data_IF_827848938730
#
_entry.id   IF_827848938730
#
_cell.length_a   1.000
_cell.length_b   1.000
_cell.length_c   1.000
_cell.angle_alpha   90.00
_cell.angle_beta   90.00
_cell.angle_gamma   90.00
#
_symmetry.space_group_name_H-M   'P 1'
#
loop_
_entity.id
_entity.type
_entity.pdbx_description
1 polymer ?
#
# COMPACT_ATOMS: atom_id res chain seq x y z
N UNK A 1 16.96 -34.39 -17.97
CA UNK A 1 16.75 -35.04 -17.44
C UNK A 1 15.15 -35.76 -17.13
N UNK A 2 14.17 -35.31 -17.04
CA UNK A 2 12.85 -35.91 -16.91
C UNK A 2 12.84 -36.90 -18.22
N UNK A 3 13.05 -35.98 -19.70
CA UNK A 3 12.46 -36.30 -20.55
C UNK A 3 13.42 -37.84 -21.53
N UNK A 4 14.62 -38.02 -20.91
CA UNK A 4 15.64 -38.55 -21.13
C UNK A 4 16.12 -40.04 -20.01
N UNK A 5 15.70 -39.30 -18.98
CA UNK A 5 15.95 -40.64 -17.84
C UNK A 5 14.09 -41.05 -17.02
N UNK A 6 13.80 -39.88 -15.99
CA UNK A 6 12.97 -40.27 -15.33
C UNK A 6 11.61 -40.75 -15.92
N UNK A 7 10.82 -40.07 -16.71
CA UNK A 7 10.12 -40.32 -17.55
C UNK A 7 10.34 -42.00 -18.42
N UNK A 8 11.02 -42.27 -19.65
CA UNK A 8 11.49 -43.50 -20.29
C UNK A 8 11.92 -44.44 -19.44
N UNK A 9 12.46 -44.26 -18.31
CA UNK A 9 12.36 -45.30 -17.88
C UNK A 9 11.19 -46.06 -16.48
N UNK A 10 10.59 -45.21 -16.19
CA UNK A 10 9.28 -45.52 -15.35
C UNK A 10 8.28 -46.04 -17.04
N UNK A 11 7.70 -45.30 -17.98
CA UNK A 11 6.98 -45.65 -19.06
C UNK A 11 7.60 -47.33 -19.30
N UNK A 12 9.32 -47.88 -19.27
CA UNK A 12 9.57 -49.22 -19.31
C UNK A 12 9.07 -49.76 -18.36
N UNK A 13 9.30 -49.38 -17.22
CA UNK A 13 8.62 -50.39 -16.23
C UNK A 13 6.83 -51.10 -16.58
N UNK A 14 5.91 -49.85 -16.65
CA UNK A 14 4.93 -50.06 -16.74
C UNK A 14 4.49 -50.98 -18.28
N UNK A 15 4.89 -49.88 -19.39
CA UNK A 15 4.11 -50.14 -20.63
C UNK A 15 4.97 -50.76 -21.90
N UNK A 16 6.62 -50.46 -21.48
CA UNK A 16 7.54 -51.28 -22.35
C UNK A 16 7.35 -52.58 -22.00
N UNK A 17 7.02 -53.71 -20.90
CA UNK A 17 6.75 -55.00 -20.93
C UNK A 17 8.36 -54.99 -19.80
N UNK A 18 8.21 -53.99 -18.59
CA UNK A 18 9.13 -54.33 -17.43
C UNK A 18 8.24 -54.55 -16.19
N UNK A 19 8.94 -54.71 -15.05
CA UNK A 19 8.95 -55.45 -13.62
C UNK A 19 7.14 -54.86 -13.57
N UNK A 20 6.86 -53.26 -13.62
CA UNK A 20 5.64 -53.30 -13.28
C UNK A 20 4.55 -53.81 -14.00
N UNK A 21 5.16 -53.96 -14.96
CA UNK A 21 4.01 -54.34 -16.13
C UNK A 21 3.89 -56.06 -15.59
N UNK A 22 4.95 -56.68 -15.86
CA UNK A 22 4.52 -58.15 -15.06
C UNK A 22 3.71 -58.35 -13.90
N UNK A 23 3.97 -57.93 -12.83
CA UNK A 23 2.82 -57.68 -11.62
C UNK A 23 1.65 -57.25 -12.14
N UNK A 24 1.21 -56.80 -12.99
CA UNK A 24 -0.31 -56.93 -13.26
C UNK A 24 -0.69 -55.24 -13.00
N UNK A 25 -0.10 -54.36 -12.82
CA UNK A 25 -0.13 -53.07 -13.14
C UNK A 25 -0.88 -52.32 -14.47
N UNK A 26 -1.96 -51.61 -14.31
CA UNK A 26 -3.09 -51.45 -15.11
C UNK A 26 -2.70 -50.00 -15.59
N UNK A 27 -2.30 -48.90 -16.48
CA UNK A 27 -2.51 -47.13 -16.44
C UNK A 27 -2.80 -47.66 -17.87
N UNK A 28 -3.71 -46.94 -18.38
CA UNK A 28 -4.41 -47.65 -19.75
C UNK A 28 -3.53 -46.18 -20.77
N UNK A 29 -3.56 -44.55 -20.44
CA UNK A 29 -3.19 -43.32 -20.88
C UNK A 29 -2.43 -42.73 -20.00
N UNK A 30 -1.72 -42.92 -18.75
CA UNK A 30 -1.01 -42.53 -17.91
C UNK A 30 -1.25 -41.75 -16.76
N UNK A 31 -2.07 -42.31 -16.33
CA UNK A 31 -2.92 -41.23 -14.94
C UNK A 31 -1.61 -41.66 -13.50
N UNK A 32 -0.75 -42.39 -13.96
CA UNK A 32 0.43 -42.30 -12.94
C UNK A 32 1.71 -42.32 -13.98
N UNK A 33 1.79 -42.85 -15.05
CA UNK A 33 2.92 -42.79 -15.57
C UNK A 33 3.21 -41.20 -16.32
N UNK A 34 2.15 -40.82 -16.75
CA UNK A 34 2.57 -38.93 -17.10
C UNK A 34 2.20 -38.11 -15.89
N UNK A 35 1.01 -38.26 -15.37
CA UNK A 35 0.58 -37.44 -14.77
C UNK A 35 1.05 -37.35 -13.20
N UNK A 36 0.74 -38.37 -12.58
CA UNK A 36 1.41 -38.60 -11.28
C UNK A 36 3.39 -38.23 -11.12
N UNK A 37 3.27 -38.70 -12.37
CA UNK A 37 5.34 -39.10 -12.71
C UNK A 37 5.60 -37.42 -12.68
N UNK A 38 4.63 -36.73 -14.01
CA UNK A 38 4.78 -35.31 -13.77
C UNK A 38 4.67 -34.14 -12.66
N UNK A 39 3.41 -34.49 -11.78
CA UNK A 39 2.78 -33.83 -10.33
C UNK A 39 4.00 -34.20 -9.78
N UNK A 40 4.58 -34.96 -9.27
CA UNK A 40 5.61 -35.86 -8.18
C UNK A 40 7.13 -34.72 -8.64
N UNK A 41 7.48 -34.65 -9.74
CA UNK A 41 8.34 -33.99 -10.21
C UNK A 41 7.95 -32.49 -10.29
N UNK A 42 6.48 -32.18 -10.22
CA UNK A 42 6.45 -30.74 -9.99
C UNK A 42 6.64 -29.96 -8.25
N UNK A 43 6.33 -31.10 -7.97
CA UNK A 43 6.01 -31.06 -6.14
C UNK A 43 7.55 -30.75 -5.77
N UNK A 44 8.37 -31.90 -6.13
CA UNK A 44 10.52 -31.42 -5.72
C UNK A 44 10.63 -30.26 -6.21
N UNK A 45 9.75 -29.30 -7.56
CA UNK A 45 10.29 -28.35 -7.84
C UNK A 45 9.54 -27.15 -7.07
N UNK A 46 8.57 -26.91 -6.57
CA UNK A 46 7.78 -25.96 -5.75
C UNK A 46 8.85 -25.95 -4.40
N UNK A 47 8.40 -27.67 -3.63
CA UNK A 47 9.70 -27.26 -2.24
C UNK A 47 11.02 -26.69 -2.58
N UNK A 48 11.91 -27.33 -3.86
CA UNK A 48 12.85 -26.73 -3.73
C UNK A 48 13.12 -25.39 -4.00
N UNK A 49 12.21 -24.45 -5.35
CA UNK A 49 12.10 -23.16 -5.79
C UNK A 49 11.64 -22.56 -4.54
N UNK A 50 11.01 -23.00 -3.88
CA UNK A 50 10.17 -22.03 -2.52
C UNK A 50 9.16 -21.09 -3.31
N UNK A 51 8.62 -20.42 -2.44
CA UNK A 51 7.43 -19.80 -3.09
C UNK A 51 7.87 -18.12 -3.33
N UNK A 52 6.42 -17.68 -4.30
CA UNK A 52 6.94 -16.30 -4.82
C UNK A 52 7.11 -15.29 -3.92
N UNK A 53 7.53 -14.22 -4.23
CA UNK A 53 7.70 -12.94 -3.26
C UNK A 53 6.39 -12.25 -2.87
N UNK A 54 6.00 -11.97 -1.66
CA UNK A 54 4.34 -11.52 -1.12
C UNK A 54 3.63 -12.61 -1.25
N UNK A 55 3.99 -13.76 -1.51
CA UNK A 55 2.73 -15.28 -1.52
C UNK A 55 2.37 -15.21 -0.10
N UNK A 56 3.03 -15.55 0.90
CA UNK A 56 2.67 -15.77 2.45
C UNK A 56 3.02 -13.97 3.05
N UNK A 57 2.63 -13.79 4.17
CA UNK A 57 3.02 -12.46 4.71
C UNK A 57 3.42 -13.26 5.67
N UNK A 58 3.94 -12.05 6.60
CA UNK A 58 4.64 -12.38 7.95
C UNK A 58 4.15 -12.97 8.68
N UNK A 59 2.86 -13.15 9.03
CA UNK A 59 1.54 -14.09 10.27
C UNK A 59 1.73 -15.65 9.62
N UNK A 60 2.06 -15.46 7.90
CA UNK A 60 2.12 -16.78 6.93
C UNK A 60 0.76 -16.95 6.26
N UNK A 61 -0.39 -16.27 6.49
CA UNK A 61 -1.76 -15.92 5.92
C UNK A 61 -0.82 -15.63 4.24
N UNK A 62 -2.07 -16.84 3.57
CA UNK A 62 -1.62 -16.52 2.09
C UNK A 62 -2.28 -15.56 1.48
N UNK A 63 -1.33 -14.80 0.40
CA UNK A 63 -1.91 -13.82 -0.53
C UNK A 63 -2.00 -14.08 -1.47
N UNK A 64 -3.80 -14.20 -1.86
CA UNK A 64 -4.27 -14.52 -3.43
C UNK A 64 -3.23 -13.73 -4.57
N UNK A 65 -2.30 -14.22 -5.62
CA UNK A 65 -1.77 -13.52 -6.61
C UNK A 65 -2.68 -14.20 -7.20
N UNK A 66 -3.04 -13.29 -8.14
CA UNK A 66 -4.32 -13.52 -9.34
C UNK A 66 -3.74 -14.18 -10.68
N UNK A 67 -4.27 -14.96 -11.90
CA UNK A 67 -3.80 -15.29 -13.07
C UNK A 67 -4.01 -14.14 -13.79
N UNK A 68 -3.04 -13.80 -14.72
CA UNK A 68 -2.84 -12.61 -15.87
C UNK A 68 -4.74 -12.27 -16.34
N UNK A 69 -5.21 -13.51 -16.35
CA UNK A 69 -5.93 -13.59 -17.98
C UNK A 69 -6.69 -14.58 -17.25
N UNK A 70 -8.11 -15.14 -17.22
CA UNK A 70 -8.66 -15.73 -16.43
C UNK A 70 -9.20 -16.54 -18.03
N UNK A 71 -9.95 -16.00 -18.58
CA UNK A 71 -10.14 -16.01 -20.57
C UNK A 71 -9.60 -17.21 -20.73
N UNK A 72 -7.77 -16.47 -20.73
CA UNK A 72 -6.86 -17.18 -21.93
C UNK A 72 -7.07 -19.15 -21.20
N UNK A 73 -7.13 -19.18 -19.39
CA UNK A 73 -7.00 -19.78 -19.09
C UNK A 73 -8.25 -21.11 -19.30
N UNK A 74 -9.31 -20.67 -18.67
CA UNK A 74 -10.40 -21.53 -19.72
C UNK A 74 -10.36 -21.49 -21.13
N UNK A 75 -9.81 -21.18 -21.88
CA UNK A 75 -9.70 -21.66 -23.24
C UNK A 75 -9.00 -22.65 -23.30
N UNK A 76 -7.66 -22.61 -22.67
CA UNK A 76 -6.44 -23.31 -22.17
C UNK A 76 -7.09 -25.07 -21.84
N UNK A 77 -7.98 -24.87 -20.85
CA UNK A 77 -8.79 -25.91 -20.49
C UNK A 77 -9.69 -26.79 -21.59
N UNK A 78 -10.30 -25.86 -22.56
CA UNK A 78 -11.19 -26.15 -23.56
C UNK A 78 -10.22 -26.99 -24.49
N UNK A 79 -9.01 -26.49 -24.62
CA UNK A 79 -7.84 -26.81 -25.62
C UNK A 79 -7.26 -28.10 -25.31
N UNK A 80 -7.33 -28.99 -23.68
CA UNK A 80 -6.64 -29.52 -23.04
C UNK A 80 -7.39 -31.06 -23.14
N UNK A 81 -8.87 -30.21 -23.09
CA UNK A 81 -10.33 -31.34 -22.88
C UNK A 81 -9.93 -31.79 -24.03
N UNK A 82 -10.02 -31.46 -25.42
CA UNK A 82 -9.95 -31.61 -26.43
C UNK A 82 -9.45 -32.66 -27.31
N UNK A 83 -7.90 -32.12 -26.17
CA UNK A 83 -6.58 -32.83 -27.10
C UNK A 83 -6.64 -34.21 -25.90
N UNK A 84 -7.48 -34.17 -24.86
CA UNK A 84 -7.46 -35.52 -24.13
C UNK A 84 -8.40 -36.39 -24.85
N UNK A 85 -9.63 -36.18 -25.79
CA UNK A 85 -10.04 -36.98 -26.84
C UNK A 85 -8.94 -38.36 -27.91
N UNK A 86 -7.80 -37.31 -27.90
CA UNK A 86 -6.85 -37.60 -28.95
C UNK A 86 -6.05 -38.43 -27.95
N UNK A 87 -5.84 -38.02 -26.42
CA UNK A 87 -4.73 -38.76 -25.70
C UNK A 87 -5.24 -39.81 -24.89
N UNK A 88 -6.64 -40.23 -24.76
CA UNK A 88 -7.10 -41.35 -24.24
C UNK A 88 -7.83 -42.45 -25.44
N UNK A 89 -8.31 -41.41 -26.74
CA UNK A 89 -9.00 -42.36 -27.38
C UNK A 89 -8.04 -43.01 -28.49
N UNK A 90 -6.78 -42.01 -28.48
CA UNK A 90 -5.53 -42.40 -29.30
C UNK A 90 -4.62 -43.89 -28.42
N UNK A 91 -4.78 -43.84 -27.11
CA UNK A 91 -4.23 -44.90 -26.77
C UNK A 91 -4.49 -46.17 -26.64
N UNK A 92 -5.77 -46.35 -27.29
CA UNK A 92 -6.74 -47.91 -28.18
C UNK A 92 -5.58 -48.15 -29.23
N UNK A 93 -4.53 -47.63 -29.44
CA UNK A 93 -3.86 -47.92 -30.37
C UNK A 93 -4.08 -48.34 -31.74
N UNK A 94 -5.64 -48.78 -31.70
CA UNK A 94 -6.67 -49.11 -33.09
C UNK A 94 -8.01 -48.69 -33.07
N UNK A 95 -8.26 -48.02 -33.96
CA UNK A 95 -10.00 -48.14 -34.17
C UNK A 95 -10.69 -49.07 -33.66
N UNK A 96 -11.43 -49.40 -32.61
CA UNK A 96 -12.76 -50.22 -32.06
C UNK A 96 -13.35 -49.78 -31.54
N UNK A 97 -14.18 -50.55 -30.88
CA UNK A 97 -15.25 -50.49 -30.76
C UNK A 97 -15.69 -49.38 -29.48
N UNK A 98 -14.32 -49.85 -28.50
CA UNK A 98 -13.98 -49.38 -27.33
C UNK A 98 -13.92 -47.95 -27.42
N UNK A 99 -13.48 -47.26 -28.18
CA UNK A 99 -13.53 -46.02 -28.47
C UNK A 99 -13.76 -45.24 -28.51
N UNK A 100 -15.39 -45.13 -28.91
CA UNK A 100 -16.42 -44.27 -28.20
C UNK A 100 -16.78 -44.51 -26.54
N UNK A 101 -17.25 -45.45 -26.08
CA UNK A 101 -16.64 -45.56 -24.80
C UNK A 101 -15.79 -44.75 -24.02
N UNK A 102 -14.33 -44.99 -24.37
CA UNK A 102 -13.12 -44.21 -23.80
C UNK A 102 -13.33 -42.64 -23.91
N UNK A 103 -14.09 -42.14 -25.11
CA UNK A 103 -14.26 -40.33 -25.19
C UNK A 103 -15.53 -40.38 -24.32
N UNK A 104 -16.53 -41.20 -24.23
CA UNK A 104 -17.56 -40.50 -23.52
C UNK A 104 -17.33 -40.86 -21.56
N UNK A 105 -16.47 -41.76 -21.65
CA UNK A 105 -16.10 -41.61 -19.91
C UNK A 105 -14.37 -40.55 -19.85
N UNK A 106 -14.34 -40.28 -20.85
CA UNK A 106 -13.15 -39.12 -20.61
C UNK A 106 -13.93 -37.50 -20.24
N UNK A 107 -14.98 -37.85 -21.22
CA UNK A 107 -15.87 -36.01 -21.27
C UNK A 107 -16.89 -36.21 -20.05
N UNK A 108 -17.23 -37.48 -19.81
CA UNK A 108 -18.01 -37.62 -17.83
C UNK A 108 -17.54 -37.17 -17.22
N UNK A 109 -16.29 -38.00 -16.78
CA UNK A 109 -15.14 -37.27 -15.68
C UNK A 109 -14.77 -36.40 -15.29
N UNK A 110 -14.20 -35.44 -16.90
CA UNK A 110 -13.95 -34.34 -16.96
C UNK A 110 -15.05 -33.70 -16.85
N UNK A 111 -16.07 -33.47 -17.26
CA UNK A 111 -17.57 -32.29 -16.55
C UNK A 111 -17.85 -32.81 -15.14
N UNK A 112 -17.99 -33.97 -14.69
CA UNK A 112 -18.16 -34.06 -13.18
C UNK A 112 -17.12 -33.80 -12.15
N UNK A 113 -15.71 -33.51 -12.36
CA UNK A 113 -14.94 -33.18 -12.16
C UNK A 113 -15.01 -32.09 -11.78
N UNK A 114 -15.67 -30.94 -13.10
CA UNK A 114 -15.57 -29.20 -12.70
C UNK A 114 -16.55 -28.79 -11.92
N UNK A 115 -17.78 -29.84 -12.35
CA UNK A 115 -18.97 -29.52 -11.01
C UNK A 115 -18.97 -29.85 -9.63
N UNK A 116 -18.27 -30.80 -9.61
CA UNK A 116 -17.92 -31.44 -8.25
C UNK A 116 -16.59 -30.16 -6.93
N UNK A 117 -16.13 -29.74 -8.12
CA UNK A 117 -15.13 -28.75 -7.70
C UNK A 117 -15.66 -27.38 -7.57
N UNK A 118 -16.50 -26.83 -8.54
CA UNK A 118 -17.03 -25.85 -7.98
C UNK A 118 -17.80 -25.85 -6.96
N UNK A 119 -18.80 -26.46 -7.17
CA UNK A 119 -19.94 -26.84 -6.11
C UNK A 119 -19.20 -26.92 -4.61
N UNK A 120 -17.81 -27.83 -4.28
CA UNK A 120 -17.36 -28.15 -3.48
C UNK A 120 -16.59 -26.57 -2.71
N UNK A 121 -15.85 -25.86 -3.69
CA UNK A 121 -15.02 -24.67 -3.32
C UNK A 121 -16.42 -23.65 -2.57
N UNK A 122 -17.66 -23.61 -3.78
CA UNK A 122 -18.31 -22.74 -3.42
C UNK A 122 -19.41 -23.02 -1.75
N UNK A 123 -19.19 -24.35 -1.25
CA UNK A 123 -19.69 -24.77 0.07
C UNK A 123 -18.36 -24.58 1.09
N UNK A 124 -17.44 -24.39 0.46
CA UNK A 124 -16.47 -24.31 1.42
C UNK A 124 -15.39 -22.92 1.79
N UNK A 125 -15.66 -22.78 0.67
CA UNK A 125 -15.12 -21.26 0.65
C UNK A 125 -16.04 -19.81 0.38
N UNK A 126 -17.57 -20.40 0.33
CA UNK A 126 -18.53 -19.25 -0.04
C UNK A 126 -18.46 -18.65 -0.96
N UNK A 127 -17.19 -18.98 -2.25
CA UNK A 127 -17.33 -18.54 -3.31
C UNK A 127 -16.77 -19.86 -4.71
N UNK A 128 -17.93 -19.35 -5.56
CA UNK A 128 -17.66 -20.52 -6.62
C UNK A 128 -16.45 -20.00 -7.42
N UNK A 129 -15.31 -20.65 -7.38
CA UNK A 129 -14.13 -20.57 -7.71
C UNK A 129 -13.87 -21.02 -9.18
N UNK A 130 -13.85 -20.28 -10.13
CA UNK A 130 -13.64 -20.68 -11.49
C UNK A 130 -12.12 -21.26 -11.83
N UNK A 131 -11.11 -20.87 -11.32
CA UNK A 131 -9.95 -21.56 -11.05
C UNK A 131 -10.20 -23.16 -10.35
N UNK A 132 -10.57 -23.00 -9.44
CA UNK A 132 -11.46 -24.71 -8.82
C UNK A 132 -12.12 -25.78 -9.76
N UNK A 133 -12.89 -24.78 -10.46
CA UNK A 133 -13.79 -25.44 -11.57
C UNK A 133 -12.67 -25.86 -12.88
N UNK A 134 -11.71 -25.14 -12.89
CA UNK A 134 -10.84 -25.60 -14.53
C UNK A 134 -10.04 -26.86 -13.55
N UNK A 135 -9.92 -26.76 -12.87
CA UNK A 135 -8.58 -27.45 -12.21
C UNK A 135 -9.20 -28.62 -11.88
N UNK A 136 -10.63 -28.88 -11.36
CA UNK A 136 -11.47 -29.86 -11.40
C UNK A 136 -11.57 -30.56 -12.83
N UNK A 137 -11.99 -29.48 -13.87
CA UNK A 137 -12.15 -30.47 -15.02
C UNK A 137 -10.82 -31.01 -15.35
N UNK A 138 -9.68 -30.68 -15.26
CA UNK A 138 -8.22 -31.31 -15.55
C UNK A 138 -8.46 -32.26 -14.56
N UNK A 139 -8.49 -32.21 -13.39
CA UNK A 139 -8.28 -33.72 -12.35
C UNK A 139 -9.27 -35.07 -12.39
N UNK A 140 -10.70 -34.07 -12.97
CA UNK A 140 -11.31 -35.39 -13.81
C UNK A 140 -10.52 -36.22 -14.41
N UNK A 141 -10.40 -35.11 -15.63
CA UNK A 141 -9.63 -35.77 -17.09
C UNK A 141 -8.21 -36.62 -16.62
N UNK A 142 -7.45 -35.62 -15.55
CA UNK A 142 -6.13 -37.22 -15.54
C UNK A 142 -6.45 -38.21 -14.61
N UNK A 143 -7.37 -38.19 -13.87
CA UNK A 143 -8.30 -39.53 -13.15
C UNK A 143 -8.85 -40.17 -13.73
N UNK A 144 -9.49 -40.23 -15.08
CA UNK A 144 -9.81 -41.12 -15.67
C UNK A 144 -9.13 -41.92 -16.86
N UNK A 145 -8.08 -41.38 -17.06
CA UNK A 145 -6.90 -41.63 -17.81
C UNK A 145 -6.53 -43.01 -17.00
N UNK A 146 -6.43 -43.52 -16.21
CA UNK A 146 -5.86 -44.92 -15.73
C UNK A 146 -7.37 -46.29 -16.37
N UNK A 147 -8.06 -45.87 -16.55
CA UNK A 147 -8.92 -46.81 -16.74
C UNK A 147 -10.23 -46.33 -17.51
N UNK A 148 -10.00 -45.24 -18.72
CA UNK A 148 -11.27 -45.05 -19.28
C UNK A 148 -12.21 -46.25 -20.48
N UNK A 149 -11.02 -46.83 -20.55
CA UNK A 149 -11.68 -48.60 -21.22
C UNK A 149 -11.95 -49.39 -20.10
N UNK A 150 -11.49 -49.43 -19.12
CA UNK A 150 -12.39 -50.21 -17.99
C UNK A 150 -13.25 -49.97 -17.01
N UNK A 151 -13.45 -49.11 -17.25
CA UNK A 151 -15.15 -48.26 -16.57
C UNK A 151 -15.79 -48.03 -17.03
N UNK A 152 -17.40 -48.99 -16.67
CA UNK A 152 -18.73 -48.33 -16.93
C UNK A 152 -19.21 -46.51 -16.89
N UNK A 153 -19.85 -46.49 -17.41
CA UNK A 153 -20.14 -44.61 -17.37
C UNK A 153 -20.72 -44.19 -16.40
N UNK A 154 -20.62 -44.84 -15.27
CA UNK A 154 -21.67 -44.25 -13.73
C UNK A 154 -20.16 -44.35 -13.07
N UNK A 155 -19.00 -45.00 -13.41
CA UNK A 155 -18.34 -45.43 -12.98
C UNK A 155 -16.98 -43.86 -13.05
N UNK A 156 -17.53 -43.43 -14.42
CA UNK A 156 -16.22 -41.84 -14.39
C UNK A 156 -17.02 -40.97 -13.95
N UNK A 157 -18.52 -41.10 -13.70
CA UNK A 157 -18.78 -40.25 -12.41
C UNK A 157 -18.11 -39.64 -11.57
N UNK A 158 -18.09 -40.96 -10.45
CA UNK A 158 -18.01 -41.26 -9.20
C UNK A 158 -15.90 -40.86 -9.29
N UNK A 159 -15.53 -40.94 -10.01
CA UNK A 159 -14.15 -41.36 -10.59
C UNK A 159 -13.69 -39.03 -10.58
N UNK A 160 -14.88 -38.52 -11.75
CA UNK A 160 -14.42 -37.26 -11.75
C UNK A 160 -14.98 -36.55 -10.19
N UNK A 161 -16.03 -37.02 -9.72
CA UNK A 161 -16.29 -36.60 -8.57
C UNK A 161 -15.45 -36.35 -7.54
N UNK A 162 -14.81 -37.53 -7.18
CA UNK A 162 -13.54 -37.74 -6.00
C UNK A 162 -12.37 -37.01 -6.45
N UNK A 163 -11.73 -37.11 -7.39
CA UNK A 163 -10.94 -35.83 -8.60
C UNK A 163 -11.34 -34.75 -7.89
N UNK A 164 -12.72 -34.45 -8.70
CA UNK A 164 -12.55 -32.46 -8.22
C UNK A 164 -12.85 -32.59 -6.81
N UNK A 165 -13.39 -33.17 -5.99
CA UNK A 165 -13.33 -32.96 -4.85
C UNK A 165 -11.47 -32.54 -4.38
N UNK A 166 -10.57 -34.09 -4.71
CA UNK A 166 -9.19 -33.48 -4.31
C UNK A 166 -8.56 -32.78 -4.80
N UNK A 167 -8.71 -31.91 -5.41
CA UNK A 167 -7.96 -30.81 -6.37
C UNK A 167 -7.95 -29.94 -5.47
N UNK A 168 -9.19 -29.26 -4.55
CA UNK A 168 -9.60 -28.24 -4.41
C UNK A 168 -9.30 -28.44 -2.38
N UNK A 169 -9.42 -29.88 -2.39
CA UNK A 169 -8.46 -30.04 -0.74
C UNK A 169 -7.23 -30.05 -0.37
N UNK A 170 -6.35 -30.84 -1.66
CA UNK A 170 -5.13 -30.89 -2.30
C UNK A 170 -4.51 -29.34 -2.02
N UNK A 171 -5.35 -28.52 -3.15
CA UNK A 171 -4.53 -27.01 -3.57
C UNK A 171 -4.55 -26.67 -2.07
N UNK A 172 -5.78 -26.54 -1.24
CA UNK A 172 -6.10 -25.32 0.10
C UNK A 172 -4.85 -26.31 1.47
N UNK A 173 -4.61 -27.24 1.27
CA UNK A 173 -3.67 -28.18 1.97
C UNK A 173 -2.25 -27.41 1.60
N UNK A 174 -1.84 -27.64 0.49
CA UNK A 174 -0.72 -27.11 0.18
C UNK A 174 -0.30 -25.86 0.29
N UNK A 175 -1.52 -24.65 0.23
CA UNK A 175 -1.10 -23.26 0.69
C UNK A 175 -1.68 -22.84 1.53
N UNK A 176 -2.23 -23.23 2.94
CA UNK A 176 -2.53 -22.95 4.18
C UNK A 176 -1.82 -24.02 4.75
N UNK A 177 -1.60 -25.30 4.93
CA UNK A 177 -0.56 -25.78 5.92
C UNK A 177 0.71 -25.83 5.16
N UNK A 178 1.16 -26.44 3.92
CA UNK A 178 2.43 -26.90 3.98
C UNK A 178 3.06 -25.22 3.25
N UNK A 179 2.84 -24.30 3.32
CA UNK A 179 3.40 -23.11 2.82
C UNK A 179 3.96 -23.19 1.04
N UNK A 180 3.16 -24.29 0.36
CA UNK A 180 3.28 -24.43 -0.84
C UNK A 180 2.59 -23.54 -1.87
N UNK A 181 3.49 -22.94 -3.44
CA UNK A 181 3.41 -22.25 -4.04
C UNK A 181 3.17 -23.23 -5.22
N UNK A 182 2.04 -23.93 -5.29
CA UNK A 182 2.14 -24.11 -6.44
C UNK A 182 0.94 -23.51 -7.66
N UNK A 183 1.78 -22.85 -8.30
CA UNK A 183 0.83 -21.65 -9.12
C UNK A 183 -0.45 -22.32 -9.84
N UNK A 184 -0.44 -22.85 -10.45
CA UNK A 184 -1.02 -24.04 -11.91
C UNK A 184 -2.02 -24.95 -10.71
N UNK A 185 -1.52 -25.20 -9.73
CA UNK A 185 -2.13 -26.55 -8.94
C UNK A 185 -1.88 -28.38 -9.48
N UNK A 186 -0.69 -28.04 -10.66
CA UNK A 186 0.05 -28.89 -10.86
C UNK A 186 0.26 -30.01 -10.13
N UNK A 187 0.34 -30.19 -8.50
CA UNK A 187 0.18 -31.68 -7.99
C UNK A 187 -0.91 -31.62 -7.52
N UNK A 188 -1.71 -31.29 -7.04
CA UNK A 188 -3.42 -31.25 -7.20
C UNK A 188 -3.73 -32.28 -8.38
N UNK A 189 -4.07 -31.19 -9.18
CA UNK A 189 -4.52 -31.86 -10.50
C UNK A 189 -3.54 -33.30 -10.88
N UNK A 190 -2.28 -33.43 -11.47
CA UNK A 190 -1.96 -34.53 -11.92
C UNK A 190 -1.38 -34.99 -10.91
N UNK A 191 -0.41 -35.13 -9.72
CA UNK A 191 -0.11 -35.76 -8.76
C UNK A 191 -1.51 -36.51 -8.17
N UNK A 192 -2.00 -36.09 -7.60
CA UNK A 192 -3.08 -36.43 -6.52
C UNK A 192 -3.87 -36.78 -6.93
N UNK A 193 -5.21 -36.59 -8.27
CA UNK A 193 -5.70 -36.87 -9.10
C UNK A 193 -5.59 -38.49 -10.12
N UNK A 194 -3.71 -38.48 -10.46
CA UNK A 194 -3.09 -39.24 -11.17
C UNK A 194 -3.27 -40.59 -10.13
N UNK A 195 -2.73 -40.27 -9.22
CA UNK A 195 -3.04 -41.63 -7.64
C UNK A 195 -4.66 -41.87 -7.45
N UNK A 196 -5.76 -41.08 -7.40
CA UNK A 196 -6.74 -41.72 -7.21
C UNK A 196 -7.53 -42.53 -8.44
N UNK A 197 -6.92 -41.55 -9.74
CA UNK A 197 -7.83 -42.44 -10.58
C UNK A 197 -7.04 -43.75 -10.59
N UNK A 198 -5.52 -44.06 -10.67
CA UNK A 198 -5.02 -45.68 -10.63
C UNK A 198 -5.19 -46.47 -9.81
N UNK A 199 -5.57 -45.82 -8.08
CA UNK A 199 -6.50 -46.99 -7.23
C UNK A 199 -7.21 -47.01 -6.99
N UNK A 200 -8.58 -46.19 -7.59
CA UNK A 200 -9.98 -46.54 -8.04
C UNK A 200 -9.85 -47.32 -9.28
N UNK A 201 -9.18 -47.87 -10.05
CA UNK A 201 -9.42 -48.21 -11.25
C UNK A 201 -9.69 -49.65 -10.22
N UNK A 202 -9.15 -50.40 -9.59
CA UNK A 202 -9.20 -51.97 -9.20
C UNK A 202 -10.66 -52.00 -8.64
N UNK A 203 -11.12 -51.67 -8.05
CA UNK A 203 -12.22 -50.48 -7.02
C UNK A 203 -13.48 -50.57 -7.96
N UNK A 204 -13.43 -49.99 -8.80
CA UNK A 204 -14.58 -49.79 -9.82
C UNK A 204 -14.95 -50.47 -11.51
N UNK A 205 -13.80 -50.93 -11.79
CA UNK A 205 -13.95 -51.69 -12.82
C UNK A 205 -14.57 -52.81 -12.41
N UNK A 206 -15.27 -53.15 -13.55
CA UNK A 206 -15.57 -54.92 -13.58
C UNK A 206 -14.63 -55.95 -14.14
N UNK A 207 -13.37 -55.35 -14.80
CA UNK A 207 -12.74 -56.54 -14.64
C UNK A 207 -11.69 -56.86 -13.34
N UNK A 208 -11.71 -58.51 -13.14
CA UNK A 208 -11.67 -59.19 -11.74
C UNK A 208 -9.57 -59.38 -11.86
N UNK A 209 -9.71 -58.90 -12.94
CA UNK A 209 -7.75 -59.31 -13.67
C UNK A 209 -7.26 -58.01 -12.66
N UNK A 210 -7.68 -56.63 -13.00
CA UNK A 210 -7.05 -55.45 -12.05
C UNK A 210 -7.41 -55.35 -10.09
N UNK A 211 -6.17 -56.10 -10.25
CA UNK A 211 -6.05 -56.18 -8.54
C UNK A 211 -5.07 -54.79 -7.98
N UNK A 212 -5.33 -54.32 -6.83
CA UNK A 212 -5.55 -53.16 -6.27
C UNK A 212 -3.67 -53.38 -6.08
N UNK A 213 -2.88 -54.17 -5.18
CA UNK A 213 -1.73 -54.60 -5.02
C UNK A 213 -0.90 -53.68 -6.06
N UNK A 214 -1.12 -54.53 -7.33
CA UNK A 214 -0.17 -53.79 -8.92
C UNK A 214 0.11 -52.50 -8.36
N UNK A 215 -1.35 -52.08 -8.67
CA UNK A 215 -1.84 -50.50 -8.28
C UNK A 215 -1.46 -49.45 -7.69
N UNK A 216 -1.05 -50.08 -6.11
CA UNK A 216 -0.90 -49.69 -4.90
C UNK A 216 1.14 -49.58 -5.38
N UNK A 217 1.59 -50.61 -5.49
CA UNK A 217 3.19 -50.84 -6.20
C UNK A 217 3.51 -49.64 -7.22
N UNK A 218 2.80 -49.49 -8.21
CA UNK A 218 3.30 -48.91 -9.07
C UNK A 218 2.87 -47.31 -8.94
N UNK A 219 1.63 -46.69 -8.23
CA UNK A 219 1.90 -45.19 -7.55
C UNK A 219 3.05 -45.14 -6.47
N UNK A 220 3.22 -46.40 -5.56
CA UNK A 220 4.36 -46.34 -5.02
C UNK A 220 5.69 -45.55 -5.65
N UNK A 221 6.09 -46.60 -6.46
CA UNK A 221 7.07 -46.84 -7.08
C UNK A 221 7.33 -45.18 -7.74
N UNK A 222 6.32 -44.86 -8.79
CA UNK A 222 6.38 -43.87 -9.22
C UNK A 222 6.50 -42.29 -8.23
N UNK A 223 6.34 -42.54 -7.48
CA UNK A 223 5.93 -41.56 -5.98
C UNK A 223 7.53 -41.44 -5.62
N UNK A 224 8.02 -42.44 -5.30
CA UNK A 224 9.25 -42.63 -4.85
C UNK A 224 10.54 -42.22 -6.15
N UNK A 225 10.26 -42.21 -7.30
CA UNK A 225 11.26 -42.49 -8.21
C UNK A 225 10.76 -40.88 -8.63
N UNK A 226 9.60 -40.72 -8.95
CA UNK A 226 9.62 -39.23 -9.60
C UNK A 226 9.92 -37.84 -8.56
N UNK A 227 9.30 -38.06 -7.37
CA UNK A 227 10.09 -37.19 -6.47
C UNK A 227 11.30 -37.09 -5.92
N UNK A 228 11.76 -38.74 -6.07
CA UNK A 228 13.23 -38.49 -5.56
C UNK A 228 13.93 -37.71 -6.40
N UNK A 229 14.05 -38.20 -7.32
CA UNK A 229 15.20 -37.51 -8.98
C UNK A 229 14.71 -36.46 -9.28
N UNK A 230 12.91 -35.59 -9.16
CA UNK A 230 12.70 -34.79 -8.89
C UNK A 230 13.75 -33.59 -7.69
N UNK A 231 13.94 -34.00 -6.73
CA UNK A 231 14.25 -33.08 -5.67
C UNK A 231 15.89 -33.19 -5.81
N UNK A 232 16.75 -34.50 -6.75
CA UNK A 232 17.94 -34.43 -6.86
C UNK A 232 18.09 -33.28 -7.99
N UNK A 233 17.00 -33.51 -9.01
CA UNK A 233 17.42 -32.51 -9.87
C UNK A 233 17.21 -31.06 -10.14
N UNK A 234 16.54 -30.41 -9.00
CA UNK A 234 16.29 -28.95 -8.66
C UNK A 234 16.95 -28.94 -7.54
N UNK A 235 17.78 -30.05 -6.64
CA UNK A 235 18.83 -29.36 -5.93
C UNK A 235 19.72 -29.25 -6.89
N UNK A 236 20.20 -30.44 -7.49
CA UNK A 236 21.56 -29.58 -8.37
C UNK A 236 21.75 -28.83 -9.41
N UNK A 237 20.46 -28.11 -10.09
CA UNK A 237 19.92 -26.70 -11.07
C UNK A 237 20.34 -25.70 -9.63
N UNK A 238 19.67 -25.74 -8.60
CA UNK A 238 20.25 -24.63 -7.66
C UNK A 238 21.30 -24.53 -7.30
N UNK A 239 22.34 -25.81 -7.23
CA UNK A 239 24.26 -25.27 -6.84
C UNK A 239 24.81 -25.07 -7.79
N UNK A 240 24.28 -25.37 -8.83
CA UNK A 240 24.46 -24.89 -10.29
C UNK A 240 24.53 -23.66 -11.02
N UNK A 241 23.73 -23.19 -11.40
CA UNK A 241 22.72 -22.29 -12.03
C UNK A 241 22.15 -21.15 -11.60
N UNK A 242 21.65 -22.00 -10.25
CA UNK A 242 20.06 -20.71 -9.96
C UNK A 242 19.09 -21.49 -10.61
N UNK A 243 17.68 -21.80 -9.77
CA UNK A 243 16.55 -21.84 -10.29
C UNK A 243 15.34 -20.71 -9.73
N UNK A 244 15.80 -19.76 -9.48
CA UNK A 244 15.12 -18.76 -8.76
C UNK A 244 15.79 -17.07 -9.49
N UNK A 245 15.56 -16.19 -9.90
CA UNK A 245 15.77 -15.06 -10.33
C UNK A 245 15.98 -14.23 -9.36
N UNK A 246 16.75 -12.87 -9.42
CA UNK A 246 17.22 -12.32 -8.23
C UNK A 246 15.42 -11.61 -7.59
N UNK A 247 15.75 -10.56 -6.89
CA UNK A 247 14.33 -10.18 -5.90
C UNK A 247 13.94 -8.96 -7.10
N UNK A 248 14.84 -8.36 -7.81
CA UNK A 248 14.59 -6.90 -8.48
C UNK A 248 14.01 -7.35 -10.35
N UNK A 249 13.84 -8.67 -10.14
CA UNK A 249 13.48 -9.11 -11.90
C UNK A 249 12.82 -10.17 -11.50
N UNK A 250 12.38 -10.51 -10.30
CA UNK A 250 10.88 -10.99 -9.82
C UNK A 250 9.85 -10.35 -9.49
N UNK A 251 10.23 -8.91 -9.01
CA UNK A 251 9.40 -7.83 -8.56
C UNK A 251 9.05 -7.06 -10.03
N UNK A 252 10.42 -6.99 -11.07
CA UNK A 252 10.00 -6.20 -12.68
C UNK A 252 9.16 -6.86 -13.50
N UNK A 253 9.23 -8.43 -13.45
CA UNK A 253 8.47 -9.22 -14.11
C UNK A 253 9.39 -10.10 -15.27
N UNK A 254 9.32 -11.18 -15.09
CA UNK A 254 10.66 -12.00 -16.17
C UNK A 254 10.23 -11.33 -17.99
N UNK A 255 9.01 -10.56 -18.24
CA UNK A 255 8.68 -10.46 -19.31
C UNK A 255 9.96 -9.70 -19.83
N UNK A 256 10.08 -8.26 -19.01
CA UNK A 256 10.87 -6.87 -19.08
C UNK A 256 12.44 -7.37 -18.98
N UNK A 257 12.88 -8.18 -17.86
CA UNK A 257 14.02 -8.55 -17.35
C UNK A 257 14.70 -9.43 -18.43
N UNK A 258 13.84 -10.74 -18.74
CA UNK A 258 14.91 -11.89 -19.94
C UNK A 258 14.22 -11.50 -21.20
N UNK A 259 13.04 -10.83 -21.39
CA UNK A 259 12.43 -10.79 -22.95
C UNK A 259 12.61 -9.51 -23.65
N UNK A 260 12.98 -8.29 -22.83
CA UNK A 260 13.10 -7.26 -23.20
C UNK A 260 11.68 -6.73 -23.60
N UNK A 261 10.57 -7.15 -23.27
CA UNK A 261 9.08 -6.93 -23.39
C UNK A 261 8.41 -5.92 -22.53
N UNK A 262 9.10 -4.58 -22.24
CA UNK A 262 8.61 -3.31 -21.22
C UNK A 262 7.01 -3.78 -22.37
N UNK A 263 6.29 -3.23 -21.25
CA UNK A 263 4.39 -2.69 -21.58
C UNK A 263 4.51 -1.28 -21.09
N UNK A 264 4.17 -0.61 -21.63
CA UNK A 264 3.69 1.05 -21.29
C UNK A 264 2.95 0.93 -19.64
N UNK A 265 2.15 0.34 -19.66
CA UNK A 265 1.14 -0.22 -18.36
C UNK A 265 2.45 -0.39 -17.34
N UNK A 266 3.20 -1.23 -17.55
CA UNK A 266 4.43 -1.95 -16.41
C UNK A 266 5.51 -0.43 -16.23
N UNK A 267 6.33 0.42 -17.51
CA UNK A 267 6.82 1.66 -17.00
C UNK A 267 6.04 2.61 -16.50
N UNK A 268 4.86 2.75 -16.52
CA UNK A 268 4.07 3.64 -16.05
C UNK A 268 4.17 3.31 -14.75
N UNK A 269 3.38 2.25 -14.19
CA UNK A 269 3.48 1.77 -12.95
C UNK A 269 5.16 1.89 -12.30
N UNK A 270 5.95 1.54 -12.78
CA UNK A 270 7.55 1.72 -12.12
C UNK A 270 7.88 3.12 -11.89
N UNK A 271 7.66 4.19 -12.72
CA UNK A 271 7.66 5.05 -12.90
C UNK A 271 6.66 5.91 -11.79
N UNK A 272 6.04 5.79 -11.26
CA UNK A 272 4.72 6.10 -10.37
C UNK A 272 5.21 5.62 -9.19
N UNK A 273 5.85 3.93 -9.31
CA UNK A 273 6.33 3.97 -8.00
C UNK A 273 7.46 4.33 -7.28
N UNK A 274 8.61 4.62 -8.22
CA UNK A 274 9.82 5.57 -8.02
C UNK A 274 9.05 7.01 -7.39
N UNK A 275 8.58 7.48 -7.95
CA UNK A 275 7.75 9.26 -7.41
C UNK A 275 7.04 8.69 -6.15
N UNK A 276 6.51 7.74 -5.41
CA UNK A 276 5.94 7.04 -4.60
C UNK A 276 6.87 6.97 -3.68
N UNK A 277 8.02 6.65 -3.46
CA UNK A 277 9.09 6.27 -2.76
C UNK A 277 9.43 7.67 -1.63
N UNK A 278 9.22 8.94 -2.38
CA UNK A 278 9.58 9.73 -1.75
C UNK A 278 11.57 10.08 -2.42
N UNK A 279 11.91 11.26 -2.47
CA UNK A 279 13.17 11.72 -3.20
C UNK A 279 13.65 11.26 -4.47
N UNK A 280 12.09 10.92 -5.39
CA UNK A 280 12.25 10.82 -6.57
C UNK A 280 12.78 12.13 -7.38
N UNK A 281 13.18 12.31 -8.21
CA UNK A 281 13.10 13.29 -9.22
C UNK A 281 12.20 13.86 -10.29
N UNK A 282 11.39 14.72 -9.14
CA UNK A 282 10.12 15.48 -9.31
C UNK A 282 10.60 15.66 -11.07
N UNK A 283 11.25 16.01 -11.64
CA UNK A 283 11.43 16.94 -12.98
C UNK A 283 11.78 15.94 -14.19
N UNK A 284 11.54 14.59 -14.23
CA UNK A 284 12.00 13.58 -14.74
C UNK A 284 10.24 13.03 -15.15
N UNK A 285 9.93 13.36 -16.43
CA UNK A 285 8.92 13.46 -16.94
C UNK A 285 8.92 11.69 -17.28
N UNK A 286 7.59 11.12 -17.09
CA UNK A 286 7.24 9.83 -17.30
C UNK A 286 7.18 10.04 -18.62
N UNK A 287 7.45 8.39 -19.22
CA UNK A 287 7.25 8.27 -21.05
C UNK A 287 5.94 8.27 -21.59
N UNK A 288 5.73 8.85 -22.54
CA UNK A 288 4.12 8.69 -22.97
C UNK A 288 4.23 7.68 -24.15
N UNK A 289 3.54 6.73 -24.42
CA UNK A 289 3.36 6.10 -25.09
C UNK A 289 2.23 6.07 -25.66
N UNK A 290 2.49 7.33 -27.36
CA UNK A 290 1.20 7.58 -27.82
C UNK A 290 0.17 6.76 -28.48
N UNK A 291 -1.30 7.00 -27.87
CA UNK A 291 -2.07 5.85 -28.67
C UNK A 291 -2.88 5.00 -27.78
N UNK A 292 -1.45 4.44 -26.53
CA UNK A 292 -2.27 3.55 -25.66
C UNK A 292 -2.78 3.99 -24.08
N UNK A 293 -3.71 3.61 -23.46
CA UNK A 293 -4.26 4.04 -22.49
C UNK A 293 -3.49 4.30 -21.28
N UNK A 294 -2.11 3.98 -21.13
CA UNK A 294 -1.18 3.91 -20.20
C UNK A 294 -0.21 5.25 -20.23
N UNK A 295 -0.21 5.63 -22.24
CA UNK A 295 0.56 7.08 -22.50
C UNK A 295 -0.51 7.95 -21.93
N UNK A 296 -1.77 7.86 -22.34
CA UNK A 296 -2.80 9.08 -21.86
C UNK A 296 -2.99 9.32 -20.03
N UNK A 297 -2.65 7.95 -19.38
CA UNK A 297 -2.62 8.29 -17.61
C UNK A 297 -1.08 9.03 -17.33
N UNK A 298 -0.02 8.49 -18.39
CA UNK A 298 1.09 9.24 -18.69
C UNK A 298 1.32 10.72 -18.35
N UNK A 299 0.81 11.13 -19.66
CA UNK A 299 0.43 12.37 -20.11
C UNK A 299 -0.24 13.26 -19.13
N UNK A 300 -1.16 12.80 -18.88
CA UNK A 300 -1.99 13.22 -17.18
C UNK A 300 -1.35 13.60 -16.25
N UNK A 301 -0.47 12.71 -16.03
CA UNK A 301 0.43 12.59 -14.79
C UNK A 301 1.69 13.36 -15.15
N UNK A 302 2.37 13.78 -15.78
CA UNK A 302 2.91 14.97 -16.66
C UNK A 302 2.79 16.68 -16.64
N UNK A 303 1.47 16.39 -16.89
CA UNK A 303 0.82 17.82 -16.54
C UNK A 303 0.56 17.91 -14.75
N UNK A 304 0.32 16.88 -14.12
CA UNK A 304 0.27 17.17 -12.52
C UNK A 304 1.31 17.41 -12.09
N UNK A 305 2.42 16.83 -12.09
CA UNK A 305 3.81 16.48 -11.36
C UNK A 305 4.12 18.24 -12.40
N UNK A 306 3.80 19.11 -13.34
CA UNK A 306 3.78 20.41 -13.83
C UNK A 306 3.30 21.29 -12.95
N UNK A 307 1.97 20.74 -13.05
CA UNK A 307 1.44 22.01 -12.31
C UNK A 307 1.93 22.12 -10.39
N UNK A 308 1.94 20.89 -9.82
CA UNK A 308 2.41 20.71 -8.56
C UNK A 308 4.16 21.34 -8.37
N UNK A 309 5.08 21.11 -9.51
CA UNK A 309 5.90 22.16 -9.74
C UNK A 309 5.72 23.72 -9.48
N UNK A 310 4.91 24.25 -10.79
CA UNK A 310 4.49 25.31 -10.58
C UNK A 310 4.12 25.88 -9.27
N UNK A 311 3.10 25.20 -8.24
CA UNK A 311 3.00 25.31 -7.02
C UNK A 311 4.05 25.42 -5.92
N UNK A 312 4.51 24.64 -6.02
CA UNK A 312 6.16 24.85 -5.56
C UNK A 312 6.99 26.39 -5.49
N UNK A 313 7.09 26.45 -6.67
CA UNK A 313 7.84 27.88 -7.09
C UNK A 313 6.89 28.67 -6.92
N UNK A 314 5.67 29.08 -7.18
CA UNK A 314 4.99 30.22 -6.07
C UNK A 314 4.96 30.10 -4.99
N UNK A 315 5.21 29.09 -3.86
CA UNK A 315 5.08 29.18 -2.62
C UNK A 315 6.27 29.50 -2.61
N UNK A 316 7.64 29.42 -3.20
CA UNK A 316 9.01 29.61 -3.08
C UNK A 316 9.25 31.22 -2.88
N UNK A 317 8.38 31.83 -4.14
CA UNK A 317 8.41 33.19 -4.59
C UNK A 317 7.55 33.90 -3.28
N UNK A 318 6.36 33.62 -2.75
CA UNK A 318 5.94 33.61 -2.04
C UNK A 318 6.50 34.12 -0.68
N UNK A 319 7.30 32.88 -0.30
CA UNK A 319 8.00 32.93 1.01
C UNK A 319 9.35 33.78 1.16
N UNK A 320 9.86 34.38 -0.09
CA UNK A 320 10.76 35.04 -0.26
C UNK A 320 9.78 36.96 -0.52
N UNK A 321 8.75 36.97 -0.95
CA UNK A 321 8.28 38.01 -0.39
C UNK A 321 7.59 38.26 0.71
N UNK A 322 7.36 37.29 1.88
CA UNK A 322 7.00 37.13 3.03
C UNK A 322 8.25 37.60 3.84
N UNK A 323 9.27 36.76 3.27
CA UNK A 323 10.35 37.20 4.69
C UNK A 323 10.90 38.47 3.99
N UNK A 324 10.72 39.41 3.08
CA UNK A 324 11.41 40.73 2.65
C UNK A 324 10.34 41.24 3.56
N UNK A 325 8.88 41.24 3.50
CA UNK A 325 7.90 41.95 4.52
C UNK A 325 8.49 41.95 5.92
N UNK A 326 8.61 41.01 6.43
CA UNK A 326 8.78 40.43 7.63
C UNK A 326 9.98 41.29 8.24
N UNK A 327 11.15 41.26 7.60
CA UNK A 327 12.27 42.64 7.46
C UNK A 327 11.91 43.85 7.82
N UNK A 328 11.11 44.12 6.63
CA UNK A 328 10.46 45.98 6.82
C UNK A 328 9.63 45.96 7.82
N UNK A 329 8.59 44.71 8.47
CA UNK A 329 8.11 45.02 9.70
C UNK A 329 9.09 45.22 10.62
N UNK A 330 10.30 44.14 10.91
CA UNK A 330 10.95 44.55 11.66
C UNK A 330 11.65 45.86 12.33
N UNK A 331 11.81 46.48 10.90
CA UNK A 331 12.74 47.73 10.74
C UNK A 331 11.61 48.62 10.92
N UNK A 332 10.71 48.46 10.67
CA UNK A 332 9.73 49.47 10.85
C UNK A 332 8.86 49.63 12.73
N UNK A 333 9.02 48.56 13.35
CA UNK A 333 8.98 48.34 14.40
C UNK A 333 10.11 48.45 15.36
N UNK A 334 11.36 48.76 14.75
CA UNK A 334 12.24 49.43 15.52
C UNK A 334 12.63 50.76 15.78
N UNK A 335 12.25 51.01 14.86
CA UNK A 335 12.13 52.59 14.61
C UNK A 335 10.95 52.77 15.35
N UNK A 336 9.22 52.47 15.51
CA UNK A 336 8.79 52.93 16.37
C UNK A 336 8.84 52.94 17.60
N UNK A 337 9.15 51.88 17.92
CA UNK A 337 9.97 51.43 19.70
C UNK A 337 10.79 52.89 20.45
N UNK A 338 11.65 53.17 19.48
CA UNK A 338 12.49 54.28 19.69
C UNK A 338 11.74 56.06 19.23
N UNK A 339 10.56 55.66 18.56
CA UNK A 339 9.68 57.11 18.53
C UNK A 339 9.20 57.02 19.72
N UNK A 340 8.31 55.83 20.77
CA UNK A 340 7.45 55.77 21.41
C UNK A 340 8.55 55.74 22.83
N UNK A 341 10.15 55.42 22.71
CA UNK A 341 10.83 56.01 23.70
C UNK A 341 11.35 57.69 23.96
N UNK A 342 11.56 58.37 22.54
CA UNK A 342 11.65 59.29 22.50
C UNK A 342 10.52 60.17 22.88
N UNK A 343 9.13 59.37 22.43
CA UNK A 343 8.05 60.50 22.92
C UNK A 343 7.58 60.60 24.92
N UNK A 344 8.48 59.27 25.20
CA UNK A 344 8.27 59.42 26.73
C UNK A 344 9.19 59.66 26.94
N UNK A 345 10.67 59.97 26.77
CA UNK A 345 11.53 61.09 27.26
C UNK A 345 11.10 62.97 26.92
N UNK A 346 10.16 62.78 25.69
CA UNK A 346 9.68 64.28 26.21
C UNK A 346 8.78 64.53 27.05
N UNK A 347 7.80 63.48 27.39
CA UNK A 347 6.74 63.79 28.30
C UNK A 347 7.21 64.03 29.65
N UNK A 348 8.76 63.18 30.23
CA UNK A 348 9.82 63.24 31.31
C UNK A 348 9.82 64.64 31.43
N UNK A 349 10.46 65.50 29.98
CA UNK A 349 10.90 66.92 29.98
C UNK A 349 9.18 67.93 30.19
N UNK A 350 7.80 67.67 29.57
CA UNK A 350 7.19 68.30 30.18
C UNK A 350 6.70 67.72 31.45
N UNK A 351 6.95 67.05 32.20
CA UNK A 351 6.32 67.19 33.91
C UNK A 351 7.03 67.61 34.46
N UNK A 352 8.86 67.28 34.32
CA UNK A 352 9.83 68.76 35.12
C UNK A 352 9.25 70.15 34.70
N UNK A 353 8.97 70.23 33.53
CA UNK A 353 8.49 71.73 33.36
C UNK A 353 7.32 72.22 34.12
N UNK A 354 6.04 71.50 34.16
CA UNK A 354 4.95 71.65 35.06
C UNK A 354 5.51 71.54 36.59
N UNK A 355 6.38 70.74 36.76
CA UNK A 355 6.78 70.83 38.42
C UNK A 355 7.88 72.11 38.73
N UNK A 356 8.23 72.79 38.02
CA UNK A 356 9.13 73.91 38.04
C UNK A 356 7.92 75.24 37.81
N UNK A 357 7.13 74.97 37.46
CA UNK A 357 5.58 75.90 37.20
C UNK A 357 4.94 75.70 38.63
N UNK A 358 4.52 74.76 39.06
CA UNK A 358 4.05 74.40 40.23
C UNK A 358 4.75 74.90 41.31
N UNK A 359 5.82 74.75 41.67
CA UNK A 359 6.87 75.49 42.77
C UNK A 359 6.89 77.04 42.51
N UNK A 360 6.99 77.68 41.37
CA UNK A 360 6.78 79.03 40.76
C UNK A 360 5.67 79.67 41.75
N UNK A 361 4.39 78.91 41.12
CA UNK A 361 3.09 79.32 41.72
C UNK A 361 2.67 79.27 43.30
N UNK A 362 3.76 78.26 43.47
CA UNK A 362 3.14 78.14 45.45
C UNK A 362 4.24 79.58 45.81
N UNK A 363 5.26 79.69 45.14
CA UNK A 363 6.31 81.07 45.17
C UNK A 363 5.30 81.93 45.27
N UNK A 364 5.29 82.72 43.95
CA UNK A 364 4.03 83.40 43.47
C UNK A 364 2.90 83.60 45.26
N UNK A 365 1.64 82.76 45.38
CA UNK A 365 0.78 82.64 45.91
C UNK A 365 1.50 82.52 47.48
N UNK A 366 2.44 82.92 48.28
CA UNK A 366 3.20 82.98 49.36
C UNK A 366 3.62 84.29 49.50
N UNK A 367 4.18 84.75 48.28
CA UNK A 367 4.66 86.42 47.85
C UNK A 367 3.26 87.19 48.05
N UNK A 368 1.99 86.74 47.44
CA UNK A 368 0.93 87.32 47.53
C UNK A 368 0.32 87.68 49.03
N UNK A 369 0.09 85.76 49.59
CA UNK A 369 -0.06 86.15 50.88
C UNK A 369 0.54 87.19 51.90
N UNK A 370 2.00 87.07 51.74
CA UNK A 370 2.88 88.18 52.80
C UNK A 370 2.28 89.68 52.24
N UNK A 371 2.38 90.34 50.74
CA UNK A 371 1.76 91.42 50.36
C UNK A 371 0.32 92.11 51.15
N UNK A 372 -0.43 90.76 51.28
CA UNK A 372 -1.96 91.31 51.57
C UNK A 372 -1.56 91.25 53.42
N UNK A 373 -0.89 90.44 54.15
CA UNK A 373 -0.42 91.20 55.66
C UNK A 373 0.29 92.14 55.35
N UNK A 374 1.18 92.45 54.91
CA UNK A 374 1.75 93.98 54.78
C UNK A 374 0.84 94.94 54.39
N UNK A 375 -0.54 94.84 53.32
CA UNK A 375 -0.75 95.91 53.45
C UNK A 375 -1.95 95.92 54.39
N UNK A 376 -2.44 94.85 55.13
CA UNK A 376 -3.17 94.68 56.34
C UNK A 376 -2.49 95.84 57.19
N UNK A 377 -1.05 95.36 57.89
CA UNK A 377 -0.36 96.33 58.83
C UNK A 377 0.04 97.78 58.73
N UNK A 378 -0.19 98.09 57.20
CA UNK A 378 0.65 99.40 56.45
C UNK A 378 -1.37 100.30 57.06
N UNK A 379 -2.52 99.72 56.56
CA UNK A 379 -3.47 99.82 57.10
C UNK A 379 -4.17 99.71 57.98
N UNK A 380 -3.49 99.49 59.18
CA UNK A 380 -3.64 99.69 60.76
C UNK A 380 -2.74 100.67 61.29
N UNK A 381 -1.56 100.90 61.14
CA UNK A 381 -0.47 102.06 61.06
C UNK A 381 -1.48 103.31 60.53
N UNK A 382 -1.68 103.26 59.69
CA UNK A 382 -2.68 104.62 58.98
C UNK A 382 -3.64 104.78 59.89
N UNK A 383 -4.34 104.57 59.97
CA UNK A 383 -5.90 104.40 60.91
C UNK A 383 -5.24 104.80 62.37
N UNK A 384 -3.99 104.21 62.86
CA UNK A 384 -3.76 104.73 64.46
C UNK A 384 -3.24 106.28 63.89
N UNK A 385 -2.50 106.54 63.08
CA UNK A 385 -1.78 107.69 63.16
C UNK A 385 -2.80 109.02 62.37
N UNK A 386 -4.03 108.56 61.99
CA UNK A 386 -4.99 109.12 61.66
C UNK A 386 -5.85 109.54 62.95
N UNK A 387 -5.83 108.76 63.91
CA UNK A 387 -6.43 108.80 65.15
C UNK A 387 -5.48 109.48 66.25
N UNK A 388 -4.21 109.45 66.32
CA UNK A 388 -3.32 110.04 66.59
C UNK A 388 -3.89 111.58 66.54
N UNK A 389 -3.24 111.90 64.89
CA UNK A 389 -3.58 113.39 64.43
C UNK A 389 -5.32 114.59 65.22
N UNK A 390 -5.98 113.28 65.27
CA UNK A 390 -7.83 113.99 65.66
C UNK A 390 -7.18 114.32 66.81
N UNK A 391 -6.65 113.55 68.30
CA UNK A 391 -6.69 113.84 69.44
C UNK A 391 -5.98 114.90 69.74
N UNK A 392 -4.63 115.49 68.29
CA UNK A 392 -4.12 116.37 68.79
C UNK A 392 -4.74 118.11 68.36
N UNK A 393 -5.58 117.77 67.42
CA UNK A 393 -6.16 119.52 67.03
C UNK A 393 -7.38 119.35 67.77
N UNK A 394 -7.98 118.56 69.03
CA UNK A 394 -9.13 118.88 70.10
C UNK A 394 -8.33 119.23 71.11
N UNK A 395 -6.85 119.93 71.64
CA UNK A 395 -6.67 119.90 72.76
C UNK A 395 -6.48 121.37 72.55
N UNK A 396 -6.24 121.81 71.45
CA UNK A 396 -5.81 123.79 71.25
C UNK A 396 -6.86 125.00 71.27
N UNK A 397 -8.23 124.23 71.60
CA UNK A 397 -9.07 125.38 71.62
C UNK A 397 -9.56 126.10 72.78
N UNK A 398 -9.43 125.90 73.81
CA UNK A 398 -9.38 127.09 75.54
C UNK A 398 -8.44 127.84 75.60
N UNK A 399 -8.91 129.31 75.84
CA UNK A 399 -8.47 130.79 76.10
C UNK A 399 -8.65 131.59 76.88
N UNK A 400 -8.59 132.99 77.50
CA UNK A 400 -7.79 134.30 76.30
C UNK A 400 -7.25 135.28 77.27
N UNK A 401 -6.45 136.06 76.58
CA UNK A 401 -6.52 137.31 76.61
C UNK A 401 -5.04 138.43 76.41
N UNK A 402 -6.01 139.45 75.27
CA UNK A 402 -5.42 140.91 74.85
C UNK A 402 -4.06 141.82 74.74
N UNK A 403 -4.21 142.32 73.70
CA UNK A 403 -3.68 144.00 73.61
C UNK A 403 -3.28 144.23 72.21
N UNK A 404 -3.58 145.21 71.57
CA UNK A 404 -3.73 146.39 70.31
C UNK A 404 -2.05 146.51 69.99
N UNK A 405 -1.89 146.82 68.84
CA UNK A 405 -2.09 148.56 68.74
C UNK A 405 -1.49 149.09 67.12
N UNK A 406 -1.78 150.05 66.69
CA UNK A 406 -1.00 151.35 65.87
C UNK A 406 -0.63 150.63 64.29
N UNK A 407 -1.03 151.19 63.12
CA UNK A 407 -1.26 152.35 62.69
C UNK A 407 -0.28 152.60 61.44
N UNK A 408 -0.68 153.13 60.06
CA UNK A 408 -1.01 154.78 59.55
C UNK A 408 -0.70 154.80 58.15
N UNK A 409 -1.74 155.54 57.69
CA UNK A 409 -2.01 156.21 56.00
C UNK A 409 -1.18 155.16 54.86
N UNK A 410 -1.96 155.35 53.70
CA UNK A 410 -2.80 157.02 53.04
C UNK A 410 -4.30 156.98 52.40
N UNK A 411 -4.93 157.79 52.57
CA UNK A 411 -6.01 158.27 51.47
C UNK A 411 -7.14 157.00 50.99
#
# INVERSE_FOLDING_TARGET
MVSLFIYPIFGHWTWGGGWIAKIGFVDFAGSTVVHSLGGWIALAGVIVLGPRKDKFKEDGTPRKIHGHNLTFSVLGVFILWFGWFGFNGGSALSFTDQVPLIILNTSLAGSVGGIFAITFSWIFYRVASVEDCMNGVLGGLVAITAGCHAFQPYASLIVGALAGISVVITSWVLEKILKLDDVVGAFPVHGVCGIIGTLLLPILSENQDIRIYPQFIGVLTCSFWAFGLGMILFLLLKISIGIRVNEEFEEKGLNVTEHGAGSSWIDLIHSLKDLAKGGGDLTRKIYVDSGTEAGAIAFLMNRYLANLGQMIYTIKEKSIELEYSSSEISVAWGKMSQGIQQQAANLGEVTSIFDSFRESFQTISSSAAQQKEMETSASELLNELVFGFQKFDSDLKIVPKNRKNLSKQST
#
